data_IF_042264701469
#
_entry.id   IF_042264701469
#
_cell.length_a   1.000
_cell.length_b   1.000
_cell.length_c   1.000
_cell.angle_alpha   90.00
_cell.angle_beta   90.00
_cell.angle_gamma   90.00
#
_symmetry.space_group_name_H-M   'P 1'
#
loop_
_entity.id
_entity.type
_entity.pdbx_description
1 polymer ?
#
# COMPACT_ATOMS: atom_id res chain seq x y z
N UNK A 1 16.55 12.60 0.41
CA UNK A 1 15.81 13.02 0.09
C UNK A 1 14.89 13.25 1.56
N UNK A 2 13.65 13.94 1.40
CA UNK A 2 12.72 14.01 2.51
C UNK A 2 11.88 12.63 3.11
N UNK A 3 11.68 12.62 4.25
CA UNK A 3 10.91 11.45 4.49
C UNK A 3 9.61 10.85 3.37
N UNK A 4 8.83 11.89 2.88
CA UNK A 4 7.63 11.69 2.23
C UNK A 4 8.29 10.79 0.97
N UNK A 5 9.73 10.89 0.89
CA UNK A 5 9.98 10.38 -1.08
C UNK A 5 10.74 9.33 -0.62
N UNK A 6 10.73 8.80 0.59
CA UNK A 6 12.06 7.74 1.20
C UNK A 6 9.96 6.89 1.37
N UNK A 7 9.80 7.33 1.57
CA UNK A 7 8.47 6.17 2.45
C UNK A 7 7.26 5.85 0.77
N UNK A 8 7.41 6.47 -0.23
CA UNK A 8 7.38 6.65 -1.44
C UNK A 8 8.16 5.72 -2.22
N UNK A 9 9.58 5.49 -2.18
CA UNK A 9 10.12 4.82 -2.63
C UNK A 9 9.75 3.26 -1.91
N UNK A 10 10.03 2.94 -0.63
CA UNK A 10 10.18 2.17 -0.38
C UNK A 10 8.61 1.25 -0.34
N UNK A 11 7.90 1.97 0.07
CA UNK A 11 6.49 1.14 -0.16
C UNK A 11 6.23 1.31 -1.61
N UNK A 12 6.33 1.87 -2.63
CA UNK A 12 6.05 1.79 -3.72
C UNK A 12 6.72 0.51 -4.46
N UNK A 13 8.18 -0.08 -4.10
CA UNK A 13 9.02 -0.73 -4.29
C UNK A 13 7.95 -2.41 -3.77
N UNK A 14 7.63 -2.21 -2.46
CA UNK A 14 6.93 -3.38 -2.29
C UNK A 14 5.91 -3.89 -2.94
N UNK A 15 5.10 -2.51 -3.05
CA UNK A 15 3.95 -2.80 -3.93
C UNK A 15 4.18 -3.34 -5.40
N UNK A 16 5.12 -2.75 -5.78
CA UNK A 16 5.49 -2.81 -7.46
C UNK A 16 6.12 -4.67 -7.48
N UNK A 17 7.24 -5.21 -6.16
CA UNK A 17 7.76 -5.84 -6.65
C UNK A 17 7.20 -7.52 -5.83
N UNK A 18 6.77 -7.28 -4.34
CA UNK A 18 6.01 -7.93 -3.77
C UNK A 18 5.02 -8.34 -3.73
N UNK A 19 3.73 -7.00 -4.03
CA UNK A 19 2.79 -7.45 -4.20
C UNK A 19 2.46 -7.83 -5.32
N UNK A 20 2.98 -7.56 -6.76
CA UNK A 20 3.31 -8.21 -8.11
C UNK A 20 3.15 -9.43 -7.88
N UNK A 21 4.46 -9.97 -7.53
CA UNK A 21 4.75 -11.00 -7.77
C UNK A 21 3.87 -12.05 -6.86
N UNK A 22 3.01 -11.46 -5.77
CA UNK A 22 2.00 -12.39 -5.27
C UNK A 22 0.45 -12.03 -6.24
N UNK A 23 0.86 -11.48 -7.66
CA UNK A 23 -0.43 -11.09 -8.46
C UNK A 23 -0.44 -12.20 -8.80
N UNK A 24 0.97 -11.93 -9.92
CA UNK A 24 1.26 -13.05 -10.72
C UNK A 24 0.66 -14.58 -10.19
N UNK A 25 1.53 -15.07 -9.24
CA UNK A 25 1.14 -16.27 -8.81
C UNK A 25 0.12 -16.65 -8.26
N UNK A 26 -0.96 -15.52 -7.89
CA UNK A 26 -2.80 -15.97 -7.50
C UNK A 26 -3.42 -15.75 -8.94
N UNK A 27 -3.30 -14.97 -9.60
CA UNK A 27 -3.92 -15.39 -10.52
C UNK A 27 -3.37 -16.80 -11.40
N UNK A 28 -1.99 -17.07 -11.65
CA UNK A 28 -1.61 -18.21 -12.23
C UNK A 28 -2.54 -19.15 -11.11
N UNK A 29 -2.64 -19.67 -10.02
CA UNK A 29 -2.95 -20.62 -9.43
C UNK A 29 -4.70 -20.46 -9.09
N UNK A 30 -5.46 -19.11 -9.70
CA UNK A 30 -6.85 -19.09 -9.05
C UNK A 30 -7.33 -18.66 -9.82
N UNK A 31 -7.07 -17.98 -10.89
CA UNK A 31 -7.27 -16.84 -11.92
C UNK A 31 -7.47 -15.63 -11.37
N UNK A 32 -8.48 -14.57 -12.48
CA UNK A 32 -8.81 -13.50 -11.72
C UNK A 32 -10.13 -13.61 -10.42
N UNK A 33 -9.56 -12.94 -9.65
CA UNK A 33 -10.46 -13.06 -8.44
C UNK A 33 -10.65 -11.87 -7.77
N UNK A 34 -11.67 -11.29 -6.46
CA UNK A 34 -11.53 -10.42 -6.14
C UNK A 34 -10.38 -9.95 -5.42
N UNK A 35 -9.45 -11.08 -4.86
CA UNK A 35 -8.47 -10.75 -4.35
C UNK A 35 -7.07 -10.49 -5.39
N UNK A 36 -7.28 -10.85 -6.41
CA UNK A 36 -6.46 -10.41 -7.49
C UNK A 36 -6.38 -8.67 -8.05
N UNK A 37 -7.67 -8.79 -7.99
CA UNK A 37 -7.89 -7.16 -8.29
C UNK A 37 -7.39 -6.21 -6.94
N UNK A 38 -7.71 -6.38 -5.75
CA UNK A 38 -6.98 -6.15 -4.56
C UNK A 38 -5.35 -5.77 -4.62
N UNK A 39 -5.02 -7.08 -5.13
CA UNK A 39 -3.25 -6.85 -5.95
C UNK A 39 -3.34 -5.77 -6.56
N UNK A 40 -3.29 -6.19 -7.59
CA UNK A 40 -3.62 -5.37 -8.79
C UNK A 40 -3.68 -3.54 -8.27
N UNK A 41 -4.76 -3.16 -7.48
CA UNK A 41 -4.55 -1.88 -6.79
C UNK A 41 -3.46 -1.48 -6.05
N UNK A 42 -2.84 -2.43 -5.06
CA UNK A 42 -1.48 -2.39 -5.08
C UNK A 42 -0.78 -2.30 -6.07
N UNK A 43 -0.24 -2.60 -7.14
CA UNK A 43 0.73 -3.24 -7.89
C UNK A 43 0.73 -1.42 -8.63
N UNK A 44 -0.80 -0.75 -9.00
CA UNK A 44 -1.35 -0.04 -9.44
C UNK A 44 -0.57 1.70 -8.85
N UNK A 45 -0.48 1.32 -7.63
CA UNK A 45 -0.04 2.46 -6.39
C UNK A 45 1.64 1.94 -6.08
N UNK A 46 2.25 1.20 -6.75
CA UNK A 46 3.50 0.72 -6.75
C UNK A 46 4.15 1.34 -8.51
N UNK A 47 3.03 1.54 -9.19
CA UNK A 47 3.49 1.96 -10.50
C UNK A 47 3.80 3.58 -10.13
N UNK A 48 2.43 4.16 -9.51
CA UNK A 48 2.51 5.60 -9.07
C UNK A 48 3.35 6.49 -8.55
N UNK A 49 4.07 5.38 -7.50
CA UNK A 49 5.43 5.71 -6.28
C UNK A 49 6.16 5.61 -7.50
N UNK A 50 6.68 4.98 -8.50
CA UNK A 50 7.44 5.10 -9.24
C UNK A 50 8.10 6.11 -10.27
N UNK A 51 6.12 6.26 -10.64
CA UNK A 51 6.35 7.58 -11.60
C UNK A 51 6.84 8.85 -10.42
N UNK A 52 6.38 8.86 -9.29
CA UNK A 52 6.90 10.03 -8.35
C UNK A 52 8.16 10.39 -8.13
N UNK A 53 8.91 9.03 -7.95
CA UNK A 53 10.12 9.10 -7.53
C UNK A 53 11.37 9.10 -8.53
N UNK A 54 11.16 9.00 -9.63
CA UNK A 54 11.65 9.01 -11.11
C UNK A 54 11.52 10.93 -11.21
N UNK A 55 10.72 10.70 -11.82
CA UNK A 55 10.35 12.10 -11.87
C UNK A 55 10.39 13.43 -11.04
N UNK A 56 10.94 12.93 -9.59
CA UNK A 56 10.82 13.90 -8.14
C UNK A 56 9.81 14.45 -7.87
N UNK A 57 8.48 14.37 -7.94
CA UNK A 57 7.41 14.80 -7.82
C UNK A 57 7.27 14.92 -6.54
N UNK A 58 6.11 15.79 -6.40
CA UNK A 58 5.77 15.80 -4.81
C UNK A 58 4.92 13.94 -4.55
N UNK A 59 5.66 13.89 -3.26
CA UNK A 59 5.34 12.58 -3.03
C UNK A 59 4.18 12.47 -1.35
N UNK A 60 3.60 14.06 -1.02
CA UNK A 60 2.84 14.24 -0.09
C UNK A 60 1.18 13.40 -0.78
N UNK A 61 0.63 13.80 -2.20
CA UNK A 61 -0.48 13.16 -2.67
C UNK A 61 -0.34 11.45 -1.98
N UNK A 62 0.59 10.67 -2.62
CA UNK A 62 1.16 9.80 -1.99
C UNK A 62 0.90 8.62 -0.84
N UNK A 63 1.99 9.75 0.21
CA UNK A 63 1.53 9.54 1.03
C UNK A 63 0.35 9.65 2.30
N UNK A 64 -0.67 10.50 1.84
CA UNK A 64 -1.93 10.65 2.43
C UNK A 64 -2.40 10.16 1.52
N UNK A 65 -2.97 9.51 0.66
CA UNK A 65 -3.74 8.21 -0.11
C UNK A 65 -2.93 7.13 0.87
N UNK A 66 -2.07 6.62 0.71
CA UNK A 66 -1.65 5.39 1.65
C UNK A 66 -2.30 5.38 3.13
N UNK A 67 -1.80 6.78 3.76
CA UNK A 67 -2.91 6.74 5.65
C UNK A 67 -3.85 6.74 5.18
N UNK A 68 -5.21 7.41 4.57
CA UNK A 68 -6.37 7.40 4.72
C UNK A 68 -6.80 6.17 4.40
N UNK A 69 -6.43 5.31 2.53
CA UNK A 69 -6.85 4.03 2.00
C UNK A 69 -6.47 3.17 3.20
N UNK A 70 -5.29 2.48 3.23
CA UNK A 70 -4.98 1.82 3.76
C UNK A 70 -4.88 1.88 5.19
N UNK A 71 -4.81 3.20 6.10
CA UNK A 71 -5.38 2.87 7.29
C UNK A 71 -6.78 2.69 7.41
N UNK A 72 -8.14 2.56 6.60
CA UNK A 72 -9.42 2.14 6.95
C UNK A 72 -9.62 0.89 6.53
N UNK A 73 -8.65 0.28 5.28
CA UNK A 73 -8.84 -1.22 5.14
C UNK A 73 -7.77 -1.62 6.16
N UNK A 74 -6.88 -1.12 7.08
CA UNK A 74 -6.35 -1.37 8.38
C UNK A 74 -7.56 -1.74 9.85
N UNK A 75 -8.45 -0.65 9.78
CA UNK A 75 -9.16 -0.62 10.60
C UNK A 75 -10.73 -1.67 10.55
N UNK A 76 -10.85 -1.69 9.04
CA UNK A 76 -11.55 -2.59 9.04
C UNK A 76 -11.20 -4.31 8.79
N UNK A 77 -10.21 -4.83 8.62
CA UNK A 77 -9.69 -5.69 8.93
C UNK A 77 -9.54 -6.06 10.57
N UNK A 78 -9.28 -5.02 11.36
CA UNK A 78 -9.34 -5.43 12.36
C UNK A 78 -10.50 -5.44 13.35
N UNK A 79 -11.68 -4.88 12.99
CA UNK A 79 -13.38 -5.19 13.24
C UNK A 79 -13.66 -5.71 12.59
N UNK A 80 -13.67 -6.59 11.69
CA UNK A 80 -14.15 -7.45 11.26
C UNK A 80 -13.31 -7.81 9.84
N UNK A 81 -12.24 -9.23 10.19
CA UNK A 81 -10.85 -10.00 10.25
C UNK A 81 -12.11 -10.86 8.61
N UNK A 82 -11.81 -10.61 7.35
CA UNK A 82 -12.07 -11.47 6.56
C UNK A 82 -13.84 -11.34 6.10
N UNK A 83 -14.17 -9.29 5.96
CA UNK A 83 -15.12 -9.47 5.61
C UNK A 83 -15.53 -9.37 4.17
N UNK A 84 -16.74 -9.51 3.90
CA UNK A 84 -17.23 -10.42 2.92
C UNK A 84 -16.46 -11.73 2.49
N UNK A 85 -15.70 -12.32 3.07
CA UNK A 85 -14.73 -13.65 2.74
C UNK A 85 -13.68 -13.21 2.05
N UNK A 86 -12.87 -11.89 1.97
CA UNK A 86 -12.05 -11.44 1.37
C UNK A 86 -10.68 -10.99 2.21
N UNK A 87 -9.44 -11.86 1.95
CA UNK A 87 -8.55 -12.01 2.57
C UNK A 87 -7.91 -10.62 3.14
N UNK A 88 -7.86 -9.54 1.93
CA UNK A 88 -7.94 -8.50 2.26
C UNK A 88 -8.19 -7.27 2.96
N UNK A 89 -9.40 -8.51 3.44
CA UNK A 89 -9.53 -7.58 5.27
C UNK A 89 -9.46 -8.97 6.38
N UNK A 90 -8.31 -9.73 6.12
CA UNK A 90 -7.56 -10.88 6.36
C UNK A 90 -6.64 -10.78 7.77
N UNK A 91 -6.57 -11.03 9.13
CA UNK A 91 -5.38 -10.37 9.96
C UNK A 91 -3.88 -10.19 9.78
N UNK A 92 -3.64 -10.43 8.57
CA UNK A 92 -2.15 -10.71 7.40
C UNK A 92 -2.17 -9.34 7.14
N UNK A 93 -3.12 -8.76 6.34
CA UNK A 93 -3.40 -7.68 5.82
C UNK A 93 -3.82 -6.36 6.09
N UNK A 94 -4.08 -7.04 7.75
CA UNK A 94 -4.85 -5.51 8.30
C UNK A 94 -3.91 -5.09 9.25
N UNK A 95 -2.48 -5.76 8.89
CA UNK A 95 -1.23 -5.33 10.31
C UNK A 95 -0.13 -4.99 9.40
N UNK A 96 0.09 -5.37 7.50
CA UNK A 96 0.61 -4.85 6.50
C UNK A 96 0.06 -3.28 6.29
N UNK A 97 -1.50 -3.41 6.41
CA UNK A 97 -2.28 -2.16 6.35
C UNK A 97 -1.61 -0.69 7.11
N UNK A 98 -1.26 -1.57 8.56
CA UNK A 98 -1.18 -0.76 9.52
C UNK A 98 0.24 -0.21 9.68
N UNK A 99 1.11 -1.28 8.95
CA UNK A 99 2.43 -0.46 9.15
C UNK A 99 2.09 0.45 7.96
N UNK A 100 1.72 0.19 6.41
CA UNK A 100 2.13 1.00 5.76
C UNK A 100 0.88 2.31 5.96
N UNK A 101 0.32 2.71 6.98
CA UNK A 101 -0.28 3.75 7.03
C UNK A 101 0.21 4.47 8.45
N UNK A 102 0.29 3.75 9.36
CA UNK A 102 1.63 3.98 10.11
C UNK A 102 2.92 4.75 10.19
N UNK A 103 3.77 4.01 9.23
CA UNK A 103 4.87 5.28 8.52
C UNK A 103 4.55 6.01 7.86
N UNK A 104 3.25 6.06 6.99
CA UNK A 104 3.19 7.13 6.20
C UNK A 104 2.31 8.19 6.95
N UNK A 105 2.04 8.50 8.42
CA UNK A 105 1.68 9.04 9.32
C UNK A 105 3.13 10.35 9.41
N UNK A 106 3.80 8.56 10.10
CA UNK A 106 5.71 9.32 10.33
C UNK A 106 6.60 10.13 9.35
N UNK A 107 5.99 9.83 7.99
CA UNK A 107 6.50 10.84 7.26
C UNK A 107 5.95 11.75 6.97
N UNK A 108 4.97 11.72 7.20
CA UNK A 108 4.07 13.50 7.47
C UNK A 108 4.38 14.13 8.31
N UNK A 109 4.53 13.26 9.64
CA UNK A 109 4.58 14.89 10.65
C UNK A 109 6.37 15.00 10.91
N UNK A 110 7.06 14.28 10.12
CA UNK A 110 8.43 14.96 10.20
C UNK A 110 9.22 15.21 8.83
N UNK A 111 8.05 15.72 7.88
CA UNK A 111 8.24 16.22 6.32
C UNK A 111 8.74 17.70 7.19
N UNK A 112 7.80 18.12 7.88
CA UNK A 112 8.06 19.96 8.55
C UNK A 112 9.53 20.16 9.45
N UNK A 113 10.11 19.02 9.83
CA UNK A 113 11.02 19.25 10.87
C UNK A 113 12.59 19.80 10.10
N UNK A 114 13.00 20.61 8.79
CA UNK A 114 13.72 21.32 8.35
C UNK A 114 13.59 22.62 8.59
#
# INVERSE_FOLDING_TARGET
>A
MNLPRIYTAIVGAAFLFLVGFTLVTDTHQHGVTIETFHKLIHVSFGAWAAVIVFRKLNALPFVWTNVLLWGAFAVIGWAAPDFLGLKAFGRADAILHTIVASTGIIALVFNGKR
#
